data_IF_172441428348
#
_entry.id   IF_172441428348
#
_cell.length_a   1.000
_cell.length_b   1.000
_cell.length_c   1.000
_cell.angle_alpha   90.00
_cell.angle_beta   90.00
_cell.angle_gamma   90.00
#
_symmetry.space_group_name_H-M   'P 1'
#
loop_
_entity.id
_entity.type
_entity.pdbx_description
1 polymer ?
#
# COMPACT_ATOMS: atom_id res chain seq x y z
N UNK A 1 -1.51 -19.19 12.70
CA UNK A 1 -0.60 -17.92 12.76
C UNK A 1 0.74 -17.95 13.06
N UNK A 2 2.01 -17.90 12.36
CA UNK A 2 3.33 -18.68 12.19
C UNK A 2 3.84 -17.47 13.23
N UNK A 3 3.34 -16.40 13.81
CA UNK A 3 4.22 -15.33 14.44
C UNK A 3 4.00 -15.86 16.05
N UNK A 4 5.01 -14.96 16.70
CA UNK A 4 5.31 -14.82 17.72
C UNK A 4 4.21 -13.87 18.25
N UNK A 5 3.56 -13.89 20.01
CA UNK A 5 3.08 -12.87 20.37
C UNK A 5 3.54 -13.02 21.76
N UNK A 6 3.14 -12.03 22.10
CA UNK A 6 3.53 -11.20 23.77
C UNK A 6 2.37 -11.80 24.73
N UNK A 7 2.72 -12.54 25.65
CA UNK A 7 1.79 -13.03 26.22
C UNK A 7 0.71 -12.18 26.73
N UNK A 8 -0.74 -12.68 26.75
CA UNK A 8 -1.76 -11.67 27.45
C UNK A 8 -1.60 -10.98 29.12
N UNK A 9 -1.84 -9.41 28.96
CA UNK A 9 -1.63 -8.92 30.30
C UNK A 9 -0.08 -8.73 30.10
N UNK A 10 0.84 -8.84 29.56
CA UNK A 10 2.38 -8.34 29.76
C UNK A 10 2.43 -7.06 29.51
N UNK A 11 2.93 -6.53 30.86
CA UNK A 11 3.17 -5.08 30.90
C UNK A 11 4.12 -4.84 30.28
N UNK A 12 5.04 -5.19 29.22
CA UNK A 12 5.56 -4.76 28.48
C UNK A 12 5.21 -4.12 26.94
N UNK A 13 3.85 -4.93 26.46
CA UNK A 13 2.66 -3.86 25.53
C UNK A 13 2.92 -2.66 25.87
N UNK A 14 2.90 -2.12 27.03
CA UNK A 14 2.48 -0.59 27.24
C UNK A 14 3.71 -0.09 27.00
N UNK A 15 5.06 -0.13 27.45
CA UNK A 15 6.24 0.17 27.30
C UNK A 15 6.48 0.16 25.71
N UNK A 16 6.44 -0.95 25.19
CA UNK A 16 6.54 -0.85 23.47
C UNK A 16 5.59 0.45 22.92
N UNK A 17 4.09 0.01 23.17
CA UNK A 17 3.27 1.25 22.75
C UNK A 17 3.69 2.81 23.01
N UNK A 18 4.35 2.80 23.72
CA UNK A 18 5.15 4.77 25.02
C UNK A 18 6.53 4.75 23.45
N UNK A 19 7.51 4.02 23.71
CA UNK A 19 8.41 3.72 22.82
C UNK A 19 8.44 3.82 21.60
N UNK A 20 7.45 3.41 20.65
CA UNK A 20 6.95 3.02 19.49
C UNK A 20 5.70 4.34 19.06
N UNK A 21 5.63 4.90 20.10
CA UNK A 21 4.63 6.01 19.77
C UNK A 21 3.60 5.40 18.79
N UNK A 22 3.11 4.08 19.21
CA UNK A 22 2.01 3.52 18.55
C UNK A 22 0.20 4.48 19.21
N UNK A 23 -0.21 5.27 18.17
CA UNK A 23 -1.30 6.15 18.79
C UNK A 23 -2.51 5.68 18.20
N UNK A 24 -2.28 4.71 16.83
CA UNK A 24 -3.97 4.03 16.40
C UNK A 24 -2.89 2.18 15.85
N UNK A 25 -3.93 1.76 15.84
CA UNK A 25 -4.16 0.54 15.50
C UNK A 25 -4.79 0.02 14.27
N UNK A 26 -3.87 -0.41 13.14
CA UNK A 26 -3.12 -1.34 12.96
C UNK A 26 -1.79 -0.78 12.90
N UNK A 27 -0.82 -0.49 13.35
CA UNK A 27 0.82 -0.21 13.45
C UNK A 27 1.45 -1.25 13.33
N UNK A 28 2.33 -0.89 12.33
CA UNK A 28 3.68 -2.02 11.75
C UNK A 28 4.94 -1.24 11.78
N UNK A 29 5.96 -2.05 12.49
CA UNK A 29 7.89 -1.09 12.95
C UNK A 29 8.43 -2.15 12.54
N UNK A 30 9.22 -2.38 11.81
CA UNK A 30 10.29 -3.11 11.48
C UNK A 30 11.46 -2.69 12.60
N UNK A 31 12.21 -3.87 12.62
CA UNK A 31 13.13 -3.39 13.55
C UNK A 31 14.07 -4.47 12.80
N UNK A 32 15.39 -4.09 12.71
CA UNK A 32 16.66 -5.10 12.16
C UNK A 32 17.27 -5.92 12.41
N UNK A 33 18.28 -6.63 12.23
CA UNK A 33 18.75 -7.59 12.80
C UNK A 33 19.72 -7.60 14.30
N UNK A 34 20.06 -5.82 14.12
CA UNK A 34 21.11 -5.13 14.86
C UNK A 34 20.35 -4.61 16.10
N UNK A 35 18.47 -4.74 16.23
CA UNK A 35 18.06 -4.20 16.80
C UNK A 35 17.65 -2.84 16.81
N UNK A 36 18.42 -2.25 15.94
CA UNK A 36 17.63 -0.69 15.06
C UNK A 36 16.31 -0.72 14.51
N UNK A 37 15.14 0.34 14.78
CA UNK A 37 14.24 0.61 13.99
C UNK A 37 14.73 1.42 12.77
N UNK A 38 14.41 0.45 11.64
CA UNK A 38 14.12 0.75 10.58
C UNK A 38 13.29 1.50 9.87
N UNK A 39 12.17 1.18 10.10
CA UNK A 39 10.98 1.99 9.88
C UNK A 39 9.70 1.90 11.14
N UNK A 40 8.90 2.88 11.39
CA UNK A 40 8.19 2.71 12.23
C UNK A 40 6.84 2.80 11.40
N UNK A 41 6.67 3.46 9.98
CA UNK A 41 5.25 3.67 9.05
C UNK A 41 5.67 2.38 8.02
N UNK A 42 6.08 1.00 8.50
CA UNK A 42 6.35 -0.18 7.54
C UNK A 42 4.85 -0.64 6.55
N UNK A 43 3.21 -0.51 7.53
CA UNK A 43 2.59 -0.72 7.34
C UNK A 43 2.00 0.27 5.91
N UNK A 44 2.56 1.56 5.39
CA UNK A 44 2.12 2.31 4.81
C UNK A 44 2.85 1.97 3.13
N UNK A 45 4.15 1.61 3.69
CA UNK A 45 5.70 0.50 2.58
C UNK A 45 4.59 -0.07 2.11
N UNK A 46 4.06 -1.06 3.03
CA UNK A 46 3.39 -2.61 2.76
C UNK A 46 2.36 -2.31 1.75
N UNK A 47 1.44 -1.30 2.38
CA UNK A 47 0.08 -0.93 1.00
C UNK A 47 0.32 -0.81 -0.17
N UNK A 48 1.78 0.20 0.44
CA UNK A 48 1.75 1.23 -1.55
C UNK A 48 3.02 -0.36 -2.38
N UNK A 49 3.78 -0.65 -1.94
CA UNK A 49 4.96 -1.46 -2.70
C UNK A 49 4.35 -3.12 -2.51
N UNK A 50 3.60 -3.54 -1.42
CA UNK A 50 3.79 -4.80 -1.08
C UNK A 50 4.97 -5.60 -0.61
N UNK A 51 5.67 -6.79 -1.12
CA UNK A 51 6.34 -7.23 -0.27
C UNK A 51 8.01 -6.81 -1.15
N UNK A 52 8.27 -6.04 -1.95
CA UNK A 52 9.27 -5.42 -2.56
C UNK A 52 9.36 -4.08 -1.67
N UNK A 53 8.78 -3.93 -1.08
CA UNK A 53 8.97 -3.20 0.23
C UNK A 53 10.33 -3.28 1.14
N UNK A 54 10.34 -4.75 1.35
CA UNK A 54 11.65 -5.87 1.58
C UNK A 54 12.82 -5.08 1.04
N UNK A 55 13.73 -4.80 2.12
CA UNK A 55 14.21 -5.14 3.34
C UNK A 55 14.42 -3.35 4.24
N UNK A 56 12.97 -2.74 3.66
CA UNK A 56 12.58 -1.36 4.52
C UNK A 56 14.05 -0.92 4.74
N UNK A 57 14.91 -0.64 4.02
CA UNK A 57 16.02 0.40 4.06
C UNK A 57 15.73 1.42 3.42
N UNK A 58 15.68 2.74 4.19
CA UNK A 58 15.53 3.73 3.33
C UNK A 58 16.04 3.81 2.10
N UNK A 59 16.89 3.32 1.42
CA UNK A 59 17.28 3.65 0.26
C UNK A 59 16.68 2.34 -0.63
N UNK A 60 16.27 1.33 -0.15
CA UNK A 60 15.08 0.46 -1.06
C UNK A 60 14.15 1.38 -1.03
N UNK A 61 13.46 2.28 -0.02
CA UNK A 61 12.36 2.84 -0.21
C UNK A 61 12.15 3.97 -0.97
N UNK A 62 13.46 4.53 -1.05
CA UNK A 62 13.34 5.80 -1.84
C UNK A 62 13.30 5.54 -3.50
N UNK A 63 14.08 4.18 -3.94
CA UNK A 63 14.16 3.63 -5.06
C UNK A 63 12.68 3.14 -5.81
N UNK A 64 12.18 2.97 -4.83
CA UNK A 64 10.98 2.52 -4.88
C UNK A 64 9.36 3.76 -5.63
N UNK A 65 9.90 4.47 -4.37
CA UNK A 65 9.41 6.16 -4.38
C UNK A 65 9.32 6.85 -5.92
N UNK A 66 10.67 6.71 -6.32
CA UNK A 66 11.23 7.15 -7.46
C UNK A 66 10.90 6.52 -8.62
N UNK A 67 10.60 5.14 -8.62
CA UNK A 67 9.85 4.19 -9.80
C UNK A 67 8.32 4.75 -9.84
N UNK A 68 7.72 4.62 -8.71
CA UNK A 68 6.25 5.34 -8.92
C UNK A 68 6.33 6.74 -9.53
N UNK A 69 7.19 7.32 -9.04
CA UNK A 69 7.40 9.13 -10.06
C UNK A 69 7.46 8.95 -11.22
N UNK A 70 8.55 8.16 -11.55
CA UNK A 70 8.78 8.07 -13.40
C UNK A 70 7.90 7.44 -13.73
N UNK A 71 6.51 6.60 -13.41
CA UNK A 71 5.61 5.96 -13.78
C UNK A 71 4.72 6.93 -14.31
N UNK A 72 4.81 7.72 -13.06
CA UNK A 72 3.20 8.70 -13.33
C UNK A 72 3.40 9.68 -14.22
N UNK A 73 4.90 10.09 -14.22
CA UNK A 73 4.92 10.85 -15.48
C UNK A 73 4.69 10.67 -17.30
N UNK A 74 4.44 9.44 -16.99
CA UNK A 74 4.14 8.75 -18.52
C UNK A 74 2.53 8.91 -18.08
N UNK A 75 1.33 9.21 -17.46
CA UNK A 75 0.28 8.96 -17.35
C UNK A 75 -0.44 10.60 -17.59
N UNK A 76 -1.64 11.23 -18.15
CA UNK A 76 -2.11 12.30 -18.46
C UNK A 76 -2.25 13.58 -17.19
N UNK A 77 -1.99 14.18 -16.72
CA UNK A 77 -2.05 15.16 -15.34
C UNK A 77 -4.00 15.15 -15.19
N UNK A 78 -4.57 14.77 -16.46
CA UNK A 78 -6.26 15.37 -16.52
C UNK A 78 -6.70 14.27 -17.41
N UNK A 79 -7.88 13.30 -17.09
CA UNK A 79 -8.56 13.04 -18.20
C UNK A 79 -9.97 12.89 -17.62
N UNK A 80 -10.42 12.77 -19.03
CA UNK A 80 -12.46 12.45 -18.92
C UNK A 80 -12.74 10.75 -18.97
N UNK A 81 -13.80 10.44 -17.94
CA UNK A 81 -13.76 9.20 -17.86
C UNK A 81 -15.49 9.05 -18.07
N UNK A 82 -15.67 8.02 -18.18
CA UNK A 82 -17.29 7.43 -18.91
C UNK A 82 -17.68 7.52 -17.96
N UNK A 83 -17.80 6.98 -16.61
CA UNK A 83 -18.04 7.01 -15.48
C UNK A 83 -18.35 8.45 -14.84
N UNK A 84 -17.44 9.45 -14.94
CA UNK A 84 -18.00 10.39 -14.60
C UNK A 84 -17.24 11.83 -15.55
N UNK A 85 -18.18 11.83 -16.73
CA UNK A 85 -18.11 12.84 -17.64
C UNK A 85 -18.17 14.52 -17.48
N UNK A 86 -18.89 14.64 -16.26
CA UNK A 86 -19.22 16.06 -15.82
C UNK A 86 -18.25 17.02 -15.79
N UNK A 87 -17.08 16.12 -14.82
CA UNK A 87 -15.62 17.03 -13.99
C UNK A 87 -14.13 16.02 -14.32
N UNK A 88 -13.51 17.00 -14.65
CA UNK A 88 -11.84 16.15 -15.36
C UNK A 88 -11.66 15.75 -13.78
N UNK A 89 -11.36 14.28 -13.80
CA UNK A 89 -10.45 13.49 -12.90
C UNK A 89 -8.73 14.29 -13.18
N UNK A 90 -8.34 14.43 -11.82
CA UNK A 90 -6.45 14.93 -11.57
C UNK A 90 -6.12 13.75 -11.24
N UNK A 91 -4.66 13.80 -12.08
CA UNK A 91 -3.85 12.34 -11.02
C UNK A 91 -3.22 13.13 -9.92
N UNK A 92 -3.67 12.82 -8.75
CA UNK A 92 -3.38 13.25 -7.46
C UNK A 92 -2.38 11.94 -6.86
N UNK A 93 -0.86 12.22 -6.27
CA UNK A 93 -0.62 11.36 -5.34
C UNK A 93 -1.26 11.25 -4.18
N UNK A 94 -0.92 9.93 -3.71
CA UNK A 94 -1.45 9.65 -2.72
C UNK A 94 -0.33 9.62 -1.39
N UNK A 95 0.04 10.13 -0.61
CA UNK A 95 0.80 9.60 0.71
C UNK A 95 0.84 9.58 1.89
N UNK A 96 1.39 8.53 2.69
CA UNK A 96 0.59 7.98 3.93
C UNK A 96 0.14 7.19 3.97
N UNK A 97 -0.45 6.93 5.59
CA UNK A 97 -1.84 5.80 6.21
C UNK A 97 -3.11 6.17 5.63
N UNK A 98 -3.32 7.07 5.13
CA UNK A 98 -4.51 7.96 4.73
C UNK A 98 -4.74 7.87 3.21
N UNK A 99 -3.49 7.42 2.43
CA UNK A 99 -3.41 7.45 0.74
C UNK A 99 -3.83 6.31 0.11
N UNK A 100 -4.90 5.78 0.57
CA UNK A 100 -5.57 4.71 0.37
C UNK A 100 -6.96 5.26 -0.42
N UNK A 101 -7.74 4.41 -1.33
CA UNK A 101 -8.75 4.90 -1.28
C UNK A 101 -9.67 3.51 -1.89
N UNK A 102 -10.87 3.80 -2.39
CA UNK A 102 -12.19 2.68 -2.97
C UNK A 102 -11.61 3.62 -4.30
N UNK A 103 -11.63 2.52 -5.68
CA UNK A 103 -11.57 2.67 -6.70
C UNK A 103 -13.54 3.18 -7.42
N UNK A 104 -13.77 3.69 -7.76
CA UNK A 104 -15.60 3.74 -8.06
C UNK A 104 -15.37 2.80 -9.55
N UNK A 105 -14.75 2.80 -10.20
CA UNK A 105 -14.90 1.84 -11.35
C UNK A 105 -14.61 0.52 -11.04
N UNK A 106 -14.00 0.37 -9.94
CA UNK A 106 -14.09 -1.49 -10.13
C UNK A 106 -13.88 -2.23 -8.56
N UNK A 107 -14.07 -1.13 -7.66
CA UNK A 107 -14.30 -1.38 -6.07
C UNK A 107 -13.09 -1.69 -5.32
N UNK A 108 -12.46 -1.99 -6.08
CA UNK A 108 -10.74 -2.34 -5.72
C UNK A 108 -9.67 -1.38 -4.71
N UNK A 109 -9.30 -1.66 -3.67
CA UNK A 109 -8.65 -0.81 -3.37
C UNK A 109 -7.21 -0.41 -3.69
N UNK A 110 -6.92 1.25 -3.95
CA UNK A 110 -6.04 1.70 -4.69
C UNK A 110 -5.30 2.43 -3.90
N UNK A 111 -4.03 2.79 -4.09
CA UNK A 111 -2.72 3.48 -3.47
C UNK A 111 -2.03 3.80 -4.00
N UNK A 112 -0.79 4.82 -3.71
CA UNK A 112 0.13 5.60 -4.54
C UNK A 112 0.09 6.52 -4.85
N UNK A 113 -1.13 6.59 -6.76
CA UNK A 113 -1.71 7.29 -7.45
C UNK A 113 -2.94 7.01 -7.48
N UNK A 114 -4.13 8.24 -7.65
CA UNK A 114 -5.60 8.12 -8.04
C UNK A 114 -5.47 9.37 -9.27
N UNK A 115 -6.44 9.56 -10.10
CA UNK A 115 -7.74 10.02 -10.42
C UNK A 115 -8.46 10.25 -9.89
N UNK A 116 -8.43 11.75 -9.11
CA UNK A 116 -9.64 12.62 -8.06
C UNK A 116 -10.36 13.34 -8.83
N UNK A 117 -11.64 13.08 -8.84
CA UNK A 117 -12.18 14.44 -8.42
C UNK A 117 -12.38 15.08 -7.66
N UNK A 118 -12.24 16.13 -7.14
CA UNK A 118 -12.18 16.95 -5.59
C UNK A 118 -13.67 17.49 -5.37
N UNK A 119 -14.44 17.82 -6.44
CA UNK A 119 -16.01 18.44 -6.59
C UNK A 119 -17.07 17.34 -6.19
N UNK A 120 -16.75 15.69 -6.46
CA UNK A 120 -17.94 14.99 -6.29
C UNK A 120 -16.94 13.49 -5.38
N UNK A 121 -15.71 14.10 -5.13
CA UNK A 121 -14.77 12.81 -4.36
C UNK A 121 -14.76 11.17 -5.01
N UNK A 122 -14.97 11.70 -6.40
CA UNK A 122 -14.81 9.91 -7.29
C UNK A 122 -13.16 10.12 -7.52
N UNK A 123 -13.34 8.94 -6.99
CA UNK A 123 -11.51 8.07 -7.45
C UNK A 123 -11.27 7.07 -7.98
N UNK A 124 -10.83 7.09 -9.02
CA UNK A 124 -10.21 5.81 -9.94
C UNK A 124 -8.66 5.68 -9.69
N UNK A 125 -8.35 3.83 -10.04
CA UNK A 125 -6.87 3.52 -10.06
C UNK A 125 -6.73 4.42 -11.55
N UNK A 126 -5.41 4.71 -11.66
CA UNK A 126 -4.67 4.69 -13.15
C UNK A 126 -4.87 4.12 -14.16
N UNK A 127 -4.87 3.07 -13.95
CA UNK A 127 -5.05 1.54 -15.29
C UNK A 127 -7.00 1.89 -15.40
N UNK A 128 -7.39 1.78 -14.53
CA UNK A 128 -9.31 2.25 -14.42
C UNK A 128 -9.45 3.07 -15.72
N UNK A 129 -8.75 4.30 -15.16
CA UNK A 129 -8.88 5.88 -15.59
C UNK A 129 -8.07 5.91 -16.89
N UNK A 130 -7.15 5.37 -17.53
CA UNK A 130 -6.48 5.01 -18.84
C UNK A 130 -7.28 4.66 -19.49
N UNK A 131 -7.99 3.32 -19.01
CA UNK A 131 -8.70 2.06 -19.83
C UNK A 131 -8.01 1.17 -20.57
N UNK A 132 -7.11 0.48 -19.09
CA UNK A 132 -5.91 -0.51 -19.58
C UNK A 132 -6.59 -2.02 -18.68
N UNK A 133 -7.67 -2.54 -19.70
CA UNK A 133 -8.72 -3.50 -19.46
C UNK A 133 -9.03 -4.42 -18.56
N UNK A 134 -10.44 -4.39 -18.06
CA UNK A 134 -11.05 -5.55 -17.33
C UNK A 134 -10.56 -6.44 -16.57
N UNK A 135 -11.00 -6.43 -14.86
CA UNK A 135 -11.36 -7.11 -14.07
C UNK A 135 -10.11 -7.94 -14.21
N UNK A 136 -9.09 -7.24 -13.34
CA UNK A 136 -8.12 -8.47 -12.45
C UNK A 136 -9.04 -8.81 -11.68
N UNK A 137 -9.76 -9.76 -11.29
CA UNK A 137 -9.97 -10.71 -9.89
C UNK A 137 -8.82 -11.14 -9.65
N UNK A 138 -8.63 -10.15 -8.40
CA UNK A 138 -7.51 -10.77 -7.48
C UNK A 138 -7.46 -12.53 -7.01
N UNK A 139 -6.80 -13.02 -8.20
CA UNK A 139 -6.75 -13.99 -7.80
C UNK A 139 -5.17 -14.23 -7.11
N UNK A 140 -5.61 -15.18 -5.93
CA UNK A 140 -4.63 -15.28 -4.83
C UNK A 140 -3.56 -16.03 -5.65
N UNK A 141 -2.72 -16.14 -6.43
CA UNK A 141 -1.47 -17.02 -7.61
C UNK A 141 -0.48 -16.54 -6.54
N UNK A 142 -0.10 -17.10 -5.94
CA UNK A 142 1.03 -17.44 -4.97
C UNK A 142 2.22 -17.43 -5.85
N UNK A 143 3.46 -16.68 -6.32
CA UNK A 143 4.49 -16.43 -7.15
C UNK A 143 5.18 -18.01 -7.15
N UNK A 144 5.35 -18.13 -8.54
CA UNK A 144 5.30 -19.55 -8.88
C UNK A 144 6.80 -19.92 -8.25
N UNK A 145 6.54 -21.43 -7.91
CA UNK A 145 7.50 -22.00 -6.94
C UNK A 145 7.78 -21.13 -5.47
N UNK A 146 6.20 -21.05 -4.91
CA UNK A 146 5.71 -20.90 -3.26
C UNK A 146 4.54 -21.77 -2.97
N UNK A 147 4.57 -22.36 -1.78
CA UNK A 147 3.86 -23.00 -1.57
C UNK A 147 2.43 -22.44 -0.13
N UNK A 148 1.53 -22.51 -0.24
CA UNK A 148 1.13 -21.15 0.88
C UNK A 148 0.03 -22.43 1.45
N UNK A 149 0.06 -22.65 2.64
CA UNK A 149 -0.64 -23.14 3.61
C UNK A 149 -0.58 -22.61 4.51
N UNK A 150 -2.21 -22.46 5.07
CA UNK A 150 -3.00 -21.70 6.22
C UNK A 150 -2.02 -20.02 6.34
N UNK A 151 -1.54 -19.50 5.55
CA UNK A 151 -1.10 -18.13 5.22
C UNK A 151 0.24 -17.94 5.52
N UNK A 152 0.78 -19.16 5.52
CA UNK A 152 2.62 -19.15 5.38
C UNK A 152 2.87 -20.11 4.05
N UNK A 153 3.67 -19.35 2.66
CA UNK A 153 4.27 -19.31 2.24
C UNK A 153 5.31 -19.72 2.31
N UNK A 154 6.03 -20.84 1.84
CA UNK A 154 7.15 -21.12 1.60
C UNK A 154 8.07 -21.46 0.04
N UNK A 155 9.02 -21.44 -0.11
CA UNK A 155 9.53 -21.93 -1.39
C UNK A 155 9.19 -23.34 -1.20
N UNK A 156 9.07 -23.92 -2.58
CA UNK A 156 8.88 -25.37 -2.88
C UNK A 156 10.15 -25.53 -3.27
#
# INVERSE_FOLDING_TARGET
MPWLALPFGDERKDSLMKKFKILEIPSLIVIGPSGLTLTRDAKSHLLVHGADAFPFTEETLQELEKKLDEEAKAWPEKVKHELHERHELVLARRHGTTGTYSCDGCEGLGSSWSYRCEQCDFNLHPRCALGKDKKEEATDESPAGYACEGGVCRKA
#
